data_IF_039909327545
#
_entry.id   IF_039909327545
#
_cell.length_a   1.000
_cell.length_b   1.000
_cell.length_c   1.000
_cell.angle_alpha   90.00
_cell.angle_beta   90.00
_cell.angle_gamma   90.00
#
_symmetry.space_group_name_H-M   'P 1'
#
loop_
_entity.id
_entity.type
_entity.pdbx_description
1 polymer ?
#
# COMPACT_ATOMS: atom_id res chain seq x y z
N UNK A 1 18.62 9.76 -2.67
CA UNK A 1 17.59 9.20 -2.79
C UNK A 1 16.70 9.37 -1.17
N UNK A 2 15.45 9.10 -1.97
CA UNK A 2 14.45 8.95 -1.09
C UNK A 2 13.64 8.50 -1.19
N UNK A 3 13.08 7.59 -0.75
CA UNK A 3 11.92 6.41 -0.56
C UNK A 3 10.53 6.61 0.70
N UNK A 4 9.68 6.91 -0.03
CA UNK A 4 8.57 7.15 0.95
C UNK A 4 7.74 5.69 0.94
N UNK A 5 7.20 5.49 2.16
CA UNK A 5 6.52 3.98 2.02
C UNK A 5 5.07 4.85 2.84
N UNK A 6 3.77 4.43 2.47
CA UNK A 6 2.64 4.89 3.29
C UNK A 6 1.44 3.79 3.26
N UNK A 7 1.16 3.15 4.00
CA UNK A 7 0.07 2.60 4.81
C UNK A 7 -0.51 2.85 5.43
N UNK A 8 -2.17 2.41 4.76
CA UNK A 8 -3.13 3.26 5.67
C UNK A 8 -4.52 1.71 5.13
N UNK A 9 -5.37 2.20 5.88
CA UNK A 9 -6.71 1.39 6.16
C UNK A 9 -8.11 1.98 6.19
N UNK A 10 -9.25 1.75 6.36
CA UNK A 10 -10.51 2.56 6.16
C UNK A 10 -10.46 2.97 7.73
N UNK A 11 -10.04 3.07 8.68
CA UNK A 11 -9.98 3.40 9.89
C UNK A 11 -9.14 4.77 9.70
N UNK A 12 -8.91 5.06 8.57
CA UNK A 12 -7.94 6.00 9.23
C UNK A 12 -6.54 6.39 9.23
N UNK A 13 -5.88 4.65 9.56
CA UNK A 13 -5.22 5.13 10.31
C UNK A 13 -3.96 4.65 9.24
N UNK A 14 -3.04 5.21 9.47
CA UNK A 14 -1.60 5.28 8.69
C UNK A 14 -0.37 5.09 9.60
N UNK A 15 0.25 4.00 8.76
CA UNK A 15 1.93 4.29 9.05
C UNK A 15 2.91 4.72 8.03
N UNK A 16 2.95 5.54 8.14
CA UNK A 16 4.50 6.46 7.01
C UNK A 16 5.86 6.29 7.73
N UNK A 17 6.42 6.04 6.38
CA UNK A 17 8.10 5.75 6.58
C UNK A 17 8.83 6.84 5.13
N UNK A 18 9.71 7.29 5.72
CA UNK A 18 10.23 8.16 4.80
C UNK A 18 11.97 7.50 5.35
N UNK A 19 12.66 6.88 4.10
CA UNK A 19 14.14 6.50 4.08
C UNK A 19 14.91 7.25 2.97
N UNK A 20 15.86 7.78 3.81
CA UNK A 20 16.58 8.62 3.45
C UNK A 20 18.06 8.36 3.24
N UNK A 21 18.84 8.92 2.31
CA UNK A 21 20.37 8.29 2.36
C UNK A 21 20.95 8.80 1.02
N UNK A 22 22.48 8.79 0.62
CA UNK A 22 22.99 9.30 -0.41
C UNK A 22 22.99 8.06 -1.32
N UNK A 23 23.10 8.00 -2.85
CA UNK A 23 23.40 7.23 -3.57
C UNK A 23 24.68 6.57 -3.53
N UNK A 24 25.50 7.09 -3.42
CA UNK A 24 26.98 6.87 -3.96
C UNK A 24 27.82 7.33 -2.34
N UNK A 25 27.51 7.27 -1.20
CA UNK A 25 27.87 7.46 -0.41
C UNK A 25 27.35 6.93 1.01
N UNK A 26 27.58 6.23 1.70
CA UNK A 26 27.85 5.63 2.78
C UNK A 26 27.58 6.44 4.30
N UNK A 27 27.74 8.09 4.60
CA UNK A 27 27.44 8.61 5.27
C UNK A 27 25.97 9.26 5.16
N UNK A 28 25.78 9.14 6.44
CA UNK A 28 24.10 9.88 6.58
C UNK A 28 23.72 11.39 6.55
N UNK A 29 23.02 11.96 5.19
CA UNK A 29 22.63 12.87 5.22
C UNK A 29 22.15 13.67 6.35
N UNK A 30 22.57 14.87 6.68
CA UNK A 30 21.81 16.28 7.22
C UNK A 30 20.29 16.12 7.37
N UNK A 31 20.15 15.80 8.05
CA UNK A 31 18.02 15.51 8.31
C UNK A 31 17.52 16.50 9.65
N UNK A 32 17.04 17.54 9.79
CA UNK A 32 16.88 17.84 10.63
C UNK A 32 15.17 18.01 11.67
N UNK A 33 14.37 17.33 9.94
CA UNK A 33 13.23 16.75 10.52
C UNK A 33 12.55 16.05 8.86
N UNK A 34 11.74 15.49 9.29
CA UNK A 34 10.41 14.91 8.63
C UNK A 34 9.32 15.36 8.97
N UNK A 35 8.40 15.60 8.36
CA UNK A 35 6.91 15.56 8.85
C UNK A 35 5.68 15.12 7.80
N UNK A 36 4.53 14.72 8.07
CA UNK A 36 4.02 13.86 7.40
C UNK A 36 2.56 15.15 7.97
N UNK A 37 2.19 15.53 7.08
CA UNK A 37 0.90 16.31 7.55
C UNK A 37 0.93 17.30 8.60
N UNK A 38 2.11 17.49 8.51
CA UNK A 38 2.44 18.63 9.45
C UNK A 38 2.96 17.58 10.85
N UNK A 39 2.78 16.56 10.91
CA UNK A 39 3.35 16.13 12.05
C UNK A 39 4.32 15.21 12.07
N UNK A 40 5.13 15.40 13.13
CA UNK A 40 6.41 14.99 13.16
C UNK A 40 6.83 13.19 13.52
N UNK A 41 7.63 13.14 12.52
CA UNK A 41 8.14 12.14 12.71
C UNK A 41 9.22 11.64 12.95
N UNK A 42 9.09 10.27 13.73
CA UNK A 42 10.04 9.72 14.92
C UNK A 42 11.46 9.18 13.73
N UNK A 43 12.97 9.86 14.21
CA UNK A 43 13.94 9.19 13.56
C UNK A 43 14.63 8.49 14.16
N UNK A 44 15.09 7.62 13.23
CA UNK A 44 16.31 6.43 13.90
C UNK A 44 17.22 6.06 12.57
N UNK A 45 18.40 5.21 13.22
CA UNK A 45 19.31 4.89 11.97
C UNK A 45 18.82 3.89 11.57
N UNK A 46 19.22 3.07 10.50
CA UNK A 46 18.65 2.43 9.47
C UNK A 46 19.74 1.38 8.69
N UNK A 47 19.91 0.37 8.14
CA UNK A 47 20.95 -0.49 7.18
C UNK A 47 22.76 0.11 7.96
N UNK A 48 23.03 -0.17 8.82
CA UNK A 48 24.14 -0.01 9.62
C UNK A 48 24.73 1.23 9.30
N UNK A 49 23.44 2.17 9.98
CA UNK A 49 23.87 3.72 9.82
C UNK A 49 24.74 4.35 8.56
N UNK A 50 23.80 3.87 7.30
CA UNK A 50 23.81 4.46 6.27
C UNK A 50 22.67 5.22 5.42
N UNK A 51 21.65 5.05 6.23
CA UNK A 51 20.07 5.15 5.60
C UNK A 51 19.42 5.81 7.01
N UNK A 52 18.94 6.94 6.95
CA UNK A 52 17.99 7.54 8.15
C UNK A 52 16.43 6.88 7.76
N UNK A 53 15.84 6.18 8.89
CA UNK A 53 14.69 5.92 8.61
C UNK A 53 13.69 7.06 9.72
N UNK A 54 12.18 7.40 8.89
CA UNK A 54 11.66 8.74 9.23
C UNK A 54 10.12 7.56 10.07
N UNK A 55 9.39 7.46 11.12
CA UNK A 55 8.25 6.67 10.87
C UNK A 55 7.39 7.86 11.89
N UNK A 56 6.09 7.31 11.54
CA UNK A 56 4.92 8.18 12.10
C UNK A 56 4.08 6.79 11.89
N UNK A 57 3.40 6.88 12.80
CA UNK A 57 1.87 5.13 13.25
C UNK A 57 0.67 6.24 13.60
N UNK A 58 0.06 6.66 13.53
CA UNK A 58 -0.77 7.42 13.77
C UNK A 58 -2.63 7.66 12.80
N UNK A 59 -3.83 7.97 13.30
CA UNK A 59 -4.85 7.95 13.06
C UNK A 59 -4.73 9.61 12.17
N UNK A 60 -4.98 9.52 10.86
CA UNK A 60 -4.35 10.84 9.69
C UNK A 60 -5.63 10.77 8.87
N UNK A 61 -6.44 11.54 8.58
CA UNK A 61 -7.97 11.42 7.94
C UNK A 61 -7.44 12.59 6.75
N UNK A 62 -6.74 12.22 5.84
CA UNK A 62 -6.52 13.10 4.99
C UNK A 62 -6.91 12.41 3.00
N UNK A 63 -7.15 13.57 2.19
CA UNK A 63 -7.41 13.53 1.05
C UNK A 63 -6.13 13.25 0.18
N UNK A 64 -4.95 13.28 0.39
CA UNK A 64 -3.69 12.99 0.01
C UNK A 64 -2.61 13.60 1.48
N UNK A 65 -1.69 13.28 1.03
CA UNK A 65 -0.56 13.19 1.84
C UNK A 65 0.94 13.81 2.06
N UNK A 66 1.27 14.74 2.31
CA UNK A 66 2.07 15.73 2.04
C UNK A 66 3.47 15.33 3.36
N UNK A 67 4.14 14.83 2.70
CA UNK A 67 5.84 14.95 3.38
C UNK A 67 6.84 16.53 3.44
N UNK A 68 7.28 16.86 4.32
CA UNK A 68 7.95 17.76 3.83
C UNK A 68 9.02 17.60 5.00
N UNK A 69 10.55 17.56 4.27
CA UNK A 69 11.90 17.12 4.74
C UNK A 69 12.79 18.33 4.98
N UNK A 70 13.00 18.63 6.04
CA UNK A 70 14.11 19.89 6.36
C UNK A 70 15.29 19.15 6.33
N UNK A 71 16.27 19.35 5.52
CA UNK A 71 18.02 19.88 5.58
C UNK A 71 18.98 21.58 5.91
N UNK A 72 19.79 20.75 6.51
CA UNK A 72 20.22 22.06 6.93
C UNK A 72 20.64 22.78 6.20
N UNK A 73 20.41 24.00 5.90
CA UNK A 73 20.77 24.91 4.73
C UNK A 73 20.27 24.51 3.38
N UNK A 74 19.15 23.80 3.90
CA UNK A 74 18.46 23.78 2.22
C UNK A 74 17.19 24.05 2.36
N UNK A 75 16.30 24.26 1.27
CA UNK A 75 15.08 24.40 1.08
C UNK A 75 14.46 22.93 1.51
N UNK A 76 12.94 23.01 2.09
CA UNK A 76 12.18 22.23 2.48
C UNK A 76 11.92 21.39 0.79
N UNK A 77 11.67 19.89 0.89
CA UNK A 77 11.23 19.03 -0.10
C UNK A 77 9.94 18.71 0.19
N UNK A 78 9.03 19.06 -0.55
CA UNK A 78 7.82 18.86 -0.33
C UNK A 78 7.50 17.85 -1.55
N UNK A 79 6.61 16.82 -1.14
CA UNK A 79 6.21 15.62 -1.44
C UNK A 79 4.95 15.21 -1.37
N UNK A 80 4.22 15.87 -2.11
CA UNK A 80 2.23 15.01 -1.94
C UNK A 80 2.32 13.79 -2.71
N UNK A 81 1.42 13.15 -1.53
CA UNK A 81 1.42 11.79 -2.26
C UNK A 81 0.01 11.28 -2.63
N UNK A 82 -0.91 11.64 -3.23
CA UNK A 82 -2.34 11.29 -3.51
C UNK A 82 -2.80 9.17 -3.68
N UNK A 83 -3.62 9.26 -2.39
CA UNK A 83 -3.87 7.71 -2.37
C UNK A 83 -5.22 7.56 -3.65
N UNK A 84 -5.00 5.84 -3.48
CA UNK A 84 -6.02 5.49 -4.58
C UNK A 84 -6.67 4.65 -3.70
N UNK A 85 -7.51 4.41 -3.09
CA UNK A 85 -7.54 3.76 -2.24
C UNK A 85 -9.06 3.31 -2.78
N UNK A 86 -9.37 1.86 -2.52
CA UNK A 86 -10.65 1.17 -3.29
C UNK A 86 -11.46 1.00 -1.81
N UNK A 87 -12.86 1.78 -2.46
CA UNK A 87 -13.63 2.17 -1.00
C UNK A 87 -14.98 1.29 -0.82
N UNK A 88 -15.24 0.62 -2.06
CA UNK A 88 -15.91 -1.08 -1.72
C UNK A 88 -15.25 -1.97 -2.95
N UNK A 89 -15.84 -3.27 -2.46
CA UNK A 89 -15.45 -4.19 -3.58
C UNK A 89 -16.60 -5.53 -2.67
N UNK A 90 -16.84 -6.20 -3.68
CA UNK A 90 -17.91 -7.28 -3.32
C UNK A 90 -17.62 -8.57 -4.43
N UNK A 91 -17.90 -9.64 -3.90
CA UNK A 91 -17.93 -11.06 -5.41
C UNK A 91 -19.25 -10.76 -5.51
N UNK A 92 -19.22 -10.93 -7.10
CA UNK A 92 -20.55 -11.09 -7.76
C UNK A 92 -21.16 -12.29 -7.86
N UNK A 93 -20.78 -13.28 -7.38
CA UNK A 93 -21.61 -14.88 -7.03
C UNK A 93 -21.75 -14.48 -5.86
N UNK A 94 -22.00 -13.57 -5.09
CA UNK A 94 -22.01 -13.39 -3.38
C UNK A 94 -21.50 -14.88 -2.38
N UNK A 95 -20.76 -16.07 -3.28
CA UNK A 95 -20.33 -16.75 -2.16
C UNK A 95 -19.06 -17.05 -3.45
N UNK A 96 -17.93 -17.81 -2.46
CA UNK A 96 -16.83 -18.34 -3.26
C UNK A 96 -16.94 -19.45 -3.49
N UNK A 97 -16.79 -20.08 -4.27
CA UNK A 97 -17.01 -21.60 -4.95
C UNK A 97 -15.53 -22.24 -5.36
N UNK A 98 -15.08 -23.06 -4.82
CA UNK A 98 -14.05 -23.78 -4.86
C UNK A 98 -13.58 -24.30 -6.48
N UNK A 99 -15.03 -24.82 -7.08
CA UNK A 99 -14.62 -25.71 -8.05
C UNK A 99 -14.98 -25.13 -9.58
N UNK A 100 -16.24 -23.74 -9.39
CA UNK A 100 -16.19 -22.46 -10.09
C UNK A 100 -15.40 -21.50 -10.48
N UNK A 101 -14.58 -21.07 -9.16
CA UNK A 101 -14.25 -19.72 -9.13
C UNK A 101 -15.03 -18.59 -8.59
N UNK A 102 -14.57 -16.72 -9.02
CA UNK A 102 -15.70 -16.71 -8.47
C UNK A 102 -14.85 -14.66 -9.21
N UNK A 103 -16.28 -13.98 -9.09
CA UNK A 103 -15.75 -13.11 -9.79
C UNK A 103 -15.36 -11.58 -8.53
N UNK A 104 -14.24 -11.06 -8.41
CA UNK A 104 -13.88 -9.75 -7.53
C UNK A 104 -14.34 -9.15 -8.42
N UNK A 105 -14.99 -8.04 -8.29
CA UNK A 105 -15.59 -6.05 -8.26
C UNK A 105 -14.86 -5.44 -7.17
N UNK A 106 -14.63 -3.99 -7.72
CA UNK A 106 -14.19 -2.59 -7.13
C UNK A 106 -15.36 -1.40 -7.49
N UNK A 107 -15.23 -0.49 -6.47
CA UNK A 107 -15.32 0.39 -6.88
C UNK A 107 -14.16 1.26 -7.32
N UNK A 108 -14.42 2.31 -8.48
CA UNK A 108 -13.38 3.12 -8.72
C UNK A 108 -12.34 2.31 -9.88
N UNK A 109 -11.39 2.84 -10.57
CA UNK A 109 -10.44 2.92 -11.51
C UNK A 109 -10.06 1.08 -11.63
N UNK A 110 -9.97 0.89 -12.78
CA UNK A 110 -8.86 -0.35 -12.95
C UNK A 110 -7.72 -0.47 -12.51
N UNK A 111 -6.88 -1.33 -12.21
CA UNK A 111 -5.62 -1.60 -11.76
C UNK A 111 -4.74 -1.10 -13.01
N UNK A 112 -3.97 -0.26 -12.80
CA UNK A 112 -3.01 -0.11 -14.58
C UNK A 112 -1.78 -0.89 -13.94
N UNK A 113 -1.43 -0.92 -15.19
CA UNK A 113 -0.39 -2.30 -15.30
C UNK A 113 1.23 -2.19 -14.94
N UNK A 114 1.56 -0.29 -15.16
CA UNK A 114 2.75 -0.10 -15.00
C UNK A 114 3.61 -0.13 -13.84
N UNK A 115 2.47 0.40 -13.02
CA UNK A 115 2.71 0.97 -11.36
C UNK A 115 1.84 0.20 -10.37
N UNK A 116 1.09 -0.37 -10.47
CA UNK A 116 -0.11 -0.92 -9.53
C UNK A 116 -0.16 -2.11 -9.19
N UNK A 117 -0.58 -2.82 -8.33
CA UNK A 117 -0.71 -4.35 -7.81
C UNK A 117 -1.62 -4.41 -6.66
N UNK A 118 -2.71 -5.42 -7.44
CA UNK A 118 -3.54 -5.67 -6.22
C UNK A 118 -3.40 -6.77 -5.67
N UNK A 119 -3.91 -6.69 -3.75
CA UNK A 119 -3.70 -7.90 -3.66
C UNK A 119 -4.86 -8.89 -2.83
N UNK A 120 -5.34 -9.53 -2.78
CA UNK A 120 -6.68 -10.35 -2.18
C UNK A 120 -5.98 -10.92 -1.25
N UNK A 121 -5.95 -10.33 0.28
CA UNK A 121 -6.10 -11.33 1.15
C UNK A 121 -7.01 -12.01 1.33
N UNK A 122 -6.96 -13.46 1.70
CA UNK A 122 -8.46 -14.25 2.21
C UNK A 122 -7.46 -14.97 3.37
N UNK A 123 -8.86 -15.11 4.75
CA UNK A 123 -8.46 -16.21 5.88
C UNK A 123 -9.00 -16.36 5.94
N UNK A 124 -9.30 -18.03 5.88
CA UNK A 124 -10.27 -18.87 5.72
C UNK A 124 -10.93 -19.14 7.47
N UNK A 125 -12.32 -20.08 7.60
CA UNK A 125 -12.62 -20.65 9.10
C UNK A 125 -11.39 -21.11 9.68
N UNK A 126 -10.39 -21.51 9.30
CA UNK A 126 -9.38 -22.53 10.05
C UNK A 126 -8.38 -21.33 10.39
N UNK A 127 -8.27 -20.06 10.36
CA UNK A 127 -7.43 -19.09 10.06
C UNK A 127 -6.28 -19.01 9.48
N UNK A 128 -6.08 -20.16 8.04
CA UNK A 128 -5.52 -20.53 6.90
C UNK A 128 -5.16 -18.75 6.04
N UNK A 129 -4.21 -18.05 6.12
CA UNK A 129 -4.52 -17.03 5.12
C UNK A 129 -3.54 -17.64 4.09
N UNK A 130 -4.20 -16.88 2.60
CA UNK A 130 -3.57 -16.48 1.39
C UNK A 130 -3.84 -15.29 0.45
N UNK A 131 -2.59 -14.76 0.30
CA UNK A 131 -2.47 -13.25 -0.49
C UNK A 131 -2.35 -13.96 -2.16
N UNK A 132 -3.31 -13.47 -2.59
CA UNK A 132 -3.65 -13.73 -4.40
C UNK A 132 -3.05 -12.19 -4.94
N UNK A 133 -2.14 -12.30 -5.47
CA UNK A 133 -1.85 -11.04 -5.86
C UNK A 133 -1.75 -10.88 -7.65
N UNK A 134 -2.57 -10.02 -8.36
CA UNK A 134 -2.99 -9.22 -9.38
C UNK A 134 -1.70 -7.72 -9.59
N UNK A 135 -0.92 -8.85 -10.50
CA UNK A 135 -0.04 -8.08 -11.29
C UNK A 135 -0.62 -7.58 -12.51
N UNK A 136 -0.21 -5.86 -12.75
CA UNK A 136 -1.20 -5.72 -14.20
C UNK A 136 -2.25 -5.44 -14.48
N UNK A 137 -2.90 -4.67 -15.83
CA UNK A 137 -4.29 -3.91 -15.65
C UNK A 137 -4.84 -5.24 -15.78
N UNK A 138 -5.88 -4.53 -15.51
CA UNK A 138 -7.42 -4.70 -15.50
C UNK A 138 -8.20 -4.29 -16.43
N UNK A 139 -8.82 -5.31 -17.45
CA UNK A 139 -9.91 -4.87 -18.38
C UNK A 139 -10.83 -3.38 -17.65
N UNK A 140 -11.28 -3.79 -16.04
CA UNK A 140 -12.04 -3.05 -15.89
C UNK A 140 -12.15 -3.23 -14.03
N UNK A 141 -13.11 -2.73 -13.08
CA UNK A 141 -12.55 -2.69 -12.03
C UNK A 141 -13.50 -4.36 -11.50
N UNK A 142 -12.60 -4.99 -12.21
CA UNK A 142 -12.76 -6.68 -11.49
C UNK A 142 -12.32 -7.64 -11.84
N UNK A 143 -11.93 -8.67 -11.58
CA UNK A 143 -11.22 -9.98 -11.74
C UNK A 143 -11.73 -11.51 -11.40
N UNK A 144 -11.78 -12.17 -12.38
CA UNK A 144 -11.96 -13.61 -12.23
C UNK A 144 -11.24 -14.12 -11.79
N UNK A 145 -11.16 -15.41 -10.28
CA UNK A 145 -10.35 -15.61 -9.76
C UNK A 145 -10.34 -17.31 -9.82
N UNK A 146 -9.72 -18.05 -10.39
CA UNK A 146 -9.57 -18.97 -11.07
C UNK A 146 -9.55 -20.45 -9.80
N UNK A 147 -10.41 -21.66 -9.97
CA UNK A 147 -10.41 -22.30 -8.95
C UNK A 147 -9.10 -23.18 -8.35
N UNK A 148 -8.21 -23.34 -9.41
CA UNK A 148 -7.06 -23.44 -8.85
C UNK A 148 -6.68 -22.88 -7.52
N UNK A 149 -6.51 -21.61 -7.66
CA UNK A 149 -6.08 -20.76 -7.06
C UNK A 149 -6.92 -20.62 -5.23
N UNK A 150 -8.17 -21.82 -5.27
CA UNK A 150 -8.68 -21.65 -4.04
C UNK A 150 -8.52 -23.21 -3.48
N UNK A 151 -8.13 -24.10 -4.17
CA UNK A 151 -8.03 -25.19 -3.61
C UNK A 151 -7.66 -25.60 -2.32
N UNK A 152 -6.77 -24.67 -1.45
CA UNK A 152 -6.19 -24.76 -0.35
C UNK A 152 -6.55 -24.31 1.12
N UNK A 153 -8.03 -23.66 0.08
CA UNK A 153 -9.13 -22.99 1.45
C UNK A 153 -9.74 -23.72 1.76
N UNK A 154 -10.49 -24.29 3.27
CA UNK A 154 -11.28 -24.91 3.80
C UNK A 154 -12.84 -24.13 3.39
N UNK A 155 -14.03 -24.53 3.11
CA UNK A 155 -14.93 -24.40 3.08
C UNK A 155 -15.75 -23.84 3.88
N UNK A 156 -16.49 -22.74 4.72
CA UNK A 156 -16.79 -22.06 5.43
C UNK A 156 -16.75 -20.75 5.42
N UNK A 157 -17.22 -19.91 6.60
CA UNK A 157 -16.79 -18.42 6.57
C UNK A 157 -15.22 -18.17 6.48
N UNK A 158 -14.97 -16.91 5.52
CA UNK A 158 -13.95 -16.45 5.55
C UNK A 158 -13.82 -15.30 5.24
N UNK A 159 -13.12 -14.18 5.78
CA UNK A 159 -12.43 -12.79 6.13
C UNK A 159 -11.55 -12.69 4.66
N UNK A 160 -11.98 -11.35 3.69
CA UNK A 160 -11.20 -11.15 2.62
C UNK A 160 -10.55 -9.70 3.34
N UNK A 161 -9.62 -9.44 2.89
CA UNK A 161 -9.44 -8.10 2.52
C UNK A 161 -8.55 -7.67 0.88
N UNK A 162 -8.96 -6.40 0.31
CA UNK A 162 -8.57 -5.84 -0.74
C UNK A 162 -7.66 -4.63 -0.53
N UNK A 163 -6.43 -5.21 -1.25
CA UNK A 163 -5.21 -4.05 -0.80
C UNK A 163 -4.68 -3.56 -2.06
N UNK A 164 -4.69 -1.95 -2.66
CA UNK A 164 -4.04 -1.48 -3.65
C UNK A 164 -2.69 -1.10 -3.78
N UNK A 165 -2.10 -1.72 -3.73
CA UNK A 165 -0.63 -0.95 -4.24
C UNK A 165 -0.19 -0.31 -5.12
N UNK A 166 0.52 1.19 -4.76
CA UNK A 166 0.56 1.63 -6.02
C UNK A 166 2.19 2.05 -5.96
N UNK A 167 3.01 1.92 -6.98
CA UNK A 167 4.65 2.61 -7.01
C UNK A 167 4.20 4.46 -7.84
N UNK A 168 5.22 5.18 -7.06
CA UNK A 168 5.27 5.86 -7.82
C UNK A 168 6.78 6.87 -7.85
N UNK A 169 7.00 6.77 -9.27
CA UNK A 169 8.48 7.32 -9.57
C UNK A 169 7.81 9.30 -9.01
N UNK A 170 8.71 9.72 -8.12
CA UNK A 170 8.09 10.85 -7.87
C UNK A 170 9.61 11.78 -9.54
N UNK A 171 8.58 12.49 -9.94
CA UNK A 171 10.10 13.95 -10.31
C UNK A 171 11.26 14.45 -9.60
N UNK A 172 12.72 14.17 -10.25
CA UNK A 172 13.87 14.68 -9.37
C UNK A 172 13.69 16.03 -9.10
N UNK A 173 13.84 16.42 -8.07
CA UNK A 173 14.11 17.59 -7.60
C UNK A 173 15.20 17.95 -7.28
N UNK A 174 15.76 19.20 -8.31
CA UNK A 174 17.35 19.30 -8.35
C UNK A 174 18.27 17.91 -8.12
N UNK A 175 19.01 17.18 -7.80
CA UNK A 175 19.99 15.96 -7.53
C UNK A 175 18.93 14.71 -6.10
N UNK A 176 18.01 15.13 -5.88
CA UNK A 176 17.49 14.37 -5.10
C UNK A 176 16.05 13.23 -6.09
N UNK A 177 16.41 12.34 -5.98
CA UNK A 177 16.01 11.21 -6.74
C UNK A 177 14.97 10.94 -5.88
N UNK A 178 13.83 10.30 -6.21
CA UNK A 178 12.43 9.95 -4.56
C UNK A 178 11.84 9.24 -5.65
N UNK A 179 11.15 8.47 -4.99
CA UNK A 179 9.96 6.95 -5.13
C UNK A 179 8.89 7.30 -3.73
N UNK A 180 7.73 6.25 -3.99
CA UNK A 180 7.06 6.13 -2.95
C UNK A 180 6.38 5.12 -3.40
N UNK A 181 6.28 4.18 -2.49
CA UNK A 181 4.79 2.64 -2.44
C UNK A 181 3.53 3.55 -1.06
N UNK A 182 2.96 3.63 -2.02
CA UNK A 182 1.21 3.30 -1.30
C UNK A 182 0.63 2.14 -1.23
N UNK A 183 0.42 1.88 -0.27
CA UNK A 183 -0.37 0.51 -0.01
C UNK A 183 -1.74 1.04 0.75
N UNK A 184 -3.24 0.35 0.38
CA UNK A 184 -4.76 1.00 0.59
C UNK A 184 -5.22 -0.22 1.20
N UNK A 185 -5.41 -0.72 2.46
CA UNK A 185 -6.41 -1.67 2.86
C UNK A 185 -7.73 -1.25 2.93
N UNK A 186 -8.45 -1.91 2.15
CA UNK A 186 -10.05 -1.99 1.72
C UNK A 186 -10.45 -2.49 3.54
N UNK A 187 -11.88 -1.81 3.61
CA UNK A 187 -12.51 -2.83 4.84
C UNK A 187 -12.90 -4.41 4.48
N UNK A 188 -12.34 -4.77 5.40
CA UNK A 188 -12.68 -6.17 5.32
C UNK A 188 -14.48 -6.80 5.34
N UNK A 189 -14.39 -7.92 4.26
CA UNK A 189 -15.49 -8.20 4.31
C UNK A 189 -15.62 -10.22 4.48
N UNK A 190 -16.87 -10.47 5.15
CA UNK A 190 -17.05 -11.59 5.47
C UNK A 190 -17.88 -12.35 4.09
N UNK A 191 -17.31 -13.94 3.88
CA UNK A 191 -17.92 -14.53 2.59
C UNK A 191 -18.12 -16.10 3.01
N UNK A 192 -19.10 -16.82 2.16
CA UNK A 192 -19.03 -18.22 2.67
C UNK A 192 -18.05 -18.59 1.53
N UNK A 193 -17.04 -19.32 1.76
CA UNK A 193 -16.46 -20.43 0.49
C UNK A 193 -17.29 -21.65 0.80
N UNK A 194 -17.59 -22.19 -0.54
CA UNK A 194 -18.44 -23.12 -0.67
C UNK A 194 -17.14 -24.30 -1.59
N UNK A 195 -17.88 -25.36 -1.92
CA UNK A 195 -17.30 -26.27 -2.91
C UNK A 195 -17.32 -26.28 -4.31
#
# INVERSE_FOLDING_TARGET
MINYYLRSDNSDFVTAEAYIKYESDTTLPVIESVTLEGRKMRQSEHQNNTMWRFRLDEEIRAKHYEYVINQAGQKPIKTKLIPKPIGKYSIKEGVISKSKGFTLTWEGEAVNANNETLVLLITDANGQSMSLNRIGETGESGMFIDPVQLSFFAPGTANFYLIRKNLIDIPQEGNVKQKAELEFYSAEITIEIVE
#
